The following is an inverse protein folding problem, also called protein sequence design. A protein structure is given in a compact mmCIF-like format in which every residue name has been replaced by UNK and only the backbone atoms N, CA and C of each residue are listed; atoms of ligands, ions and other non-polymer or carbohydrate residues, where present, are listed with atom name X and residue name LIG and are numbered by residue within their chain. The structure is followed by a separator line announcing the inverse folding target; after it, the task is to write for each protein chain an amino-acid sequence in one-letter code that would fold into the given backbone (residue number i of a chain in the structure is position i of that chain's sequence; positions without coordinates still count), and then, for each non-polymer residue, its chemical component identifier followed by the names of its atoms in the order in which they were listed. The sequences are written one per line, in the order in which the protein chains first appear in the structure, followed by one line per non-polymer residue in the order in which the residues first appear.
data_IF_521626567220
#
_entry.id   IF_521626567220
#
_cell.length_a   1.000
_cell.length_b   1.000
_cell.length_c   1.000
_cell.angle_alpha   90.00
_cell.angle_beta   90.00
_cell.angle_gamma   90.00
#
_symmetry.space_group_name_H-M   'P 1'
#
loop_
_entity.id
_entity.type
_entity.pdbx_description
1 polymer ?
#
# COMPACT_ATOMS: atom_id res chain seq x y z
N UNK A 1 33.98 12.99 3.54
CA UNK A 1 33.19 14.26 4.20
C UNK A 1 32.42 14.00 4.82
N UNK A 2 32.01 14.93 5.48
CA UNK A 2 31.21 14.69 6.86
C UNK A 2 29.88 15.45 6.65
N UNK A 3 29.00 14.87 6.50
CA UNK A 3 27.75 15.32 6.14
C UNK A 3 27.17 15.79 7.13
N UNK A 4 26.46 17.05 6.80
CA UNK A 4 26.10 17.71 7.88
C UNK A 4 24.48 17.21 8.57
N UNK A 5 24.43 16.62 9.65
CA UNK A 5 23.95 16.08 10.41
C UNK A 5 22.42 16.73 10.77
N UNK A 6 21.16 17.01 9.90
CA UNK A 6 19.71 17.58 9.92
C UNK A 6 19.27 17.52 11.54
N UNK A 7 19.57 18.08 12.71
CA UNK A 7 18.57 17.65 13.71
C UNK A 7 17.41 17.76 13.67
N UNK A 8 17.08 16.88 13.25
CA UNK A 8 15.29 16.74 13.19
C UNK A 8 14.69 17.23 14.78
N UNK A 9 14.37 18.54 14.46
CA UNK A 9 13.36 19.35 15.73
C UNK A 9 12.62 18.60 16.16
N UNK A 10 12.45 18.55 18.06
CA UNK A 10 11.55 17.82 18.75
C UNK A 10 10.26 18.22 18.24
N UNK A 11 8.86 17.37 18.35
CA UNK A 11 7.75 17.28 17.83
C UNK A 11 7.04 17.74 18.29
N UNK A 12 7.36 17.33 20.01
CA UNK A 12 6.55 17.25 20.88
C UNK A 12 7.15 17.48 22.19
N UNK A 13 6.62 18.62 23.62
CA UNK A 13 7.45 18.38 24.12
C UNK A 13 7.85 17.52 25.23
N UNK A 14 7.41 16.14 24.74
CA UNK A 14 8.01 15.07 25.63
C UNK A 14 9.23 14.37 25.16
N UNK A 15 9.79 15.18 24.05
CA UNK A 15 10.56 14.34 23.48
C UNK A 15 11.82 15.59 22.81
N UNK A 16 11.66 16.49 23.89
CA UNK A 16 12.50 17.57 24.04
C UNK A 16 13.53 17.72 24.81
N UNK A 17 14.03 16.46 25.38
CA UNK A 17 14.98 16.02 25.94
C UNK A 17 16.25 16.05 25.08
N UNK A 18 17.52 16.47 25.71
CA UNK A 18 18.44 16.53 24.50
C UNK A 18 19.18 14.59 24.28
N UNK A 19 18.82 14.52 25.58
CA UNK A 19 19.66 12.85 25.33
C UNK A 19 18.79 12.32 23.94
N UNK A 20 17.22 12.62 23.98
CA UNK A 20 16.81 11.83 23.41
C UNK A 20 16.50 12.35 21.44
N UNK A 21 17.24 13.25 21.17
CA UNK A 21 17.87 13.90 20.00
C UNK A 21 18.40 12.99 19.38
N UNK A 22 19.38 12.13 19.44
CA UNK A 22 19.77 10.62 18.44
C UNK A 22 18.66 10.04 17.97
N UNK A 23 17.78 9.96 18.87
CA UNK A 23 17.09 8.76 18.72
C UNK A 23 15.50 9.41 17.48
N UNK A 24 15.71 10.71 17.58
CA UNK A 24 14.36 11.37 16.61
C UNK A 24 15.09 11.31 15.27
N UNK A 25 16.32 11.02 15.07
CA UNK A 25 16.87 10.91 13.69
C UNK A 25 16.41 10.28 12.53
N UNK A 26 16.06 10.36 11.58
CA UNK A 26 15.30 9.45 10.27
C UNK A 26 16.19 7.88 10.16
N UNK A 27 17.40 8.24 10.19
CA UNK A 27 18.77 7.70 10.24
C UNK A 27 19.41 7.67 10.96
N UNK A 28 18.31 7.09 12.30
CA UNK A 28 19.31 6.65 13.69
C UNK A 28 19.80 5.25 13.31
N UNK A 29 21.41 4.35 13.34
CA UNK A 29 21.53 3.60 13.47
C UNK A 29 22.47 3.23 14.94
N UNK A 30 21.47 2.23 16.02
CA UNK A 30 22.25 2.05 17.58
C UNK A 30 23.49 1.46 17.30
N UNK A 31 24.31 1.42 16.55
CA UNK A 31 25.82 0.69 16.08
C UNK A 31 26.69 1.98 16.55
N UNK A 32 26.03 3.12 15.66
CA UNK A 32 27.18 4.21 15.63
C UNK A 32 26.74 5.06 16.71
N UNK A 33 25.63 5.29 17.27
CA UNK A 33 25.21 5.73 18.71
C UNK A 33 26.04 4.98 19.65
N UNK A 34 26.14 4.16 19.74
CA UNK A 34 27.07 2.93 20.96
C UNK A 34 28.79 3.56 20.32
N UNK A 35 28.79 3.49 19.60
CA UNK A 35 30.20 3.86 19.59
C UNK A 35 30.72 5.23 19.27
N UNK A 36 29.83 6.20 19.26
CA UNK A 36 29.87 7.78 19.58
C UNK A 36 29.61 7.71 21.01
N UNK A 37 28.82 7.25 21.61
CA UNK A 37 28.74 7.29 23.48
C UNK A 37 29.65 6.58 23.93
N UNK A 38 30.39 5.52 23.35
CA UNK A 38 31.51 4.58 24.32
C UNK A 38 32.75 5.21 24.39
N UNK A 39 33.59 5.05 24.92
CA UNK A 39 35.17 5.42 25.42
C UNK A 39 35.72 4.66 24.65
N UNK A 40 36.82 4.87 23.66
CA UNK A 40 37.55 3.80 23.31
C UNK A 40 38.15 2.69 24.40
N UNK A 41 38.84 1.25 24.14
CA UNK A 41 38.84 0.66 25.49
C UNK A 41 40.76 1.10 25.52
N UNK A 42 41.08 1.49 26.52
CA UNK A 42 43.06 0.97 26.66
C UNK A 42 43.15 -0.36 26.56
N UNK A 43 43.19 -0.67 25.28
CA UNK A 43 43.86 -2.10 25.27
C UNK A 43 45.63 -1.91 25.71
N UNK A 44 45.84 -2.07 27.10
CA UNK A 44 47.36 -2.34 26.98
C UNK A 44 48.12 -2.96 26.18
N UNK A 45 48.76 -2.50 24.47
CA UNK A 45 49.48 -3.70 24.12
C UNK A 45 50.63 -2.47 23.67
N UNK A 46 51.69 -3.48 23.74
CA UNK A 46 53.58 -2.49 22.87
C UNK A 46 53.49 -2.04 22.19
N UNK A 47 52.48 -1.41 20.98
CA UNK A 47 52.83 -1.33 20.20
C UNK A 47 51.33 -0.81 19.20
N UNK A 48 51.00 0.68 19.58
CA UNK A 48 50.31 1.78 19.20
C UNK A 48 50.74 2.65 18.96
N UNK A 49 51.20 3.13 17.74
CA UNK A 49 51.64 4.73 17.32
C UNK A 49 50.37 5.78 18.08
N UNK A 50 50.52 7.09 18.41
CA UNK A 50 49.19 7.80 18.85
C UNK A 50 48.49 8.09 17.83
N UNK A 51 47.76 7.86 17.24
CA UNK A 51 46.72 8.42 16.17
C UNK A 51 45.67 9.09 17.19
N UNK A 52 46.10 10.36 17.36
CA UNK A 52 44.84 11.52 17.98
C UNK A 52 43.48 10.82 18.56
N UNK A 53 42.94 10.17 19.52
CA UNK A 53 41.90 10.44 19.74
C UNK A 53 42.09 10.10 21.58
N UNK A 54 42.11 10.94 22.44
CA UNK A 54 42.90 11.48 23.98
C UNK A 54 41.59 10.86 24.51
N UNK A 55 40.75 9.61 24.76
CA UNK A 55 39.84 8.99 25.95
C UNK A 55 39.54 7.50 25.46
N UNK A 56 41.18 6.75 25.77
CA UNK A 56 41.09 5.07 26.37
C UNK A 56 41.01 5.17 27.45
N UNK A 57 39.80 4.56 28.04
CA UNK A 57 38.88 4.21 29.06
C UNK A 57 39.64 2.95 29.54
N UNK A 58 39.46 2.39 31.11
CA UNK A 58 39.90 0.99 31.61
C UNK A 58 38.67 0.28 31.36
N UNK A 59 38.78 -1.35 31.41
CA UNK A 59 37.07 -1.87 30.90
C UNK A 59 36.55 -1.81 32.22
N UNK A 60 37.11 -1.65 33.77
CA UNK A 60 35.92 -0.92 34.62
C UNK A 60 35.14 -0.24 34.99
N UNK A 61 35.95 0.98 34.15
CA UNK A 61 34.84 2.30 33.73
C UNK A 61 33.97 2.28 32.97
N UNK A 62 34.61 1.29 31.57
CA UNK A 62 33.99 1.60 30.17
C UNK A 62 32.52 0.76 31.05
N UNK A 63 32.86 -0.39 31.43
CA UNK A 63 31.49 -1.00 32.20
C UNK A 63 30.56 -0.42 33.25
N UNK A 64 30.80 0.85 34.47
CA UNK A 64 30.54 1.86 35.34
C UNK A 64 29.37 2.86 34.07
N UNK A 65 30.27 3.38 32.81
CA UNK A 65 29.91 3.96 32.11
C UNK A 65 28.50 3.48 31.22
N UNK A 66 28.14 2.27 30.55
CA UNK A 66 27.51 1.61 29.96
C UNK A 66 26.42 0.93 30.85
N UNK A 67 26.66 0.65 32.25
CA UNK A 67 25.56 0.44 33.29
C UNK A 67 24.54 1.95 33.37
N UNK A 68 25.47 3.10 33.34
CA UNK A 68 24.73 4.24 33.72
C UNK A 68 24.06 4.51 32.40
N UNK A 69 24.49 4.54 31.55
CA UNK A 69 23.88 4.90 30.32
C UNK A 69 22.99 3.57 30.04
N UNK A 70 22.39 2.53 30.14
CA UNK A 70 21.95 1.63 30.40
C UNK A 70 20.68 1.62 31.25
N UNK A 71 21.13 2.63 32.15
CA UNK A 71 19.95 2.40 33.92
C UNK A 71 19.54 4.05 32.66
N UNK A 72 20.16 4.84 32.50
CA UNK A 72 19.42 6.47 31.81
C UNK A 72 18.32 5.52 30.64
N UNK A 73 18.89 4.81 29.78
CA UNK A 73 17.81 4.65 28.70
C UNK A 73 16.95 3.59 29.03
N UNK A 74 16.98 3.23 29.92
CA UNK A 74 15.60 2.51 30.77
C UNK A 74 14.27 3.16 31.03
N UNK A 75 15.23 4.19 32.35
CA UNK A 75 14.28 4.97 32.94
C UNK A 75 13.52 5.83 31.59
N UNK A 76 14.25 6.18 30.26
CA UNK A 76 13.48 7.12 29.09
C UNK A 76 12.68 6.16 28.73
N UNK A 77 13.15 4.85 28.70
CA UNK A 77 11.79 4.09 28.04
C UNK A 77 10.27 4.10 28.39
N UNK A 78 10.97 3.92 29.76
CA UNK A 78 9.57 3.47 30.87
C UNK A 78 8.80 4.87 30.77
N UNK A 79 9.42 6.32 30.76
CA UNK A 79 8.59 6.86 30.98
C UNK A 79 8.17 7.70 29.39
N UNK A 80 8.70 7.58 28.61
CA UNK A 80 7.84 7.32 27.26
C UNK A 80 6.79 6.29 26.84
N UNK A 81 7.21 4.95 27.36
CA UNK A 81 6.18 4.31 27.55
C UNK A 81 4.86 4.35 28.50
N UNK A 82 4.83 5.37 29.35
CA UNK A 82 3.82 5.37 30.20
C UNK A 82 3.26 6.91 29.60
N UNK A 83 4.28 7.81 28.87
CA UNK A 83 2.96 9.11 28.30
C UNK A 83 2.80 8.60 27.09
N UNK A 84 3.11 7.93 26.31
CA UNK A 84 2.58 6.85 25.16
C UNK A 84 1.25 6.75 25.20
N UNK A 85 1.44 5.96 26.12
CA UNK A 85 0.01 5.00 26.87
C UNK A 85 -1.40 5.75 27.32
N UNK A 86 -0.45 7.30 28.11
CA UNK A 86 -1.56 8.19 28.52
C UNK A 86 -2.01 8.93 27.15
N UNK A 87 -1.08 9.33 26.44
CA UNK A 87 -1.86 10.22 24.66
C UNK A 87 -2.29 9.03 24.21
N UNK A 88 -2.44 7.94 23.96
CA UNK A 88 -3.37 7.13 23.76
C UNK A 88 -4.61 7.39 24.03
N UNK A 89 -5.02 7.49 25.47
CA UNK A 89 -5.99 7.33 25.93
C UNK A 89 -6.48 8.81 25.97
N UNK A 90 -5.74 9.65 26.15
CA UNK A 90 -6.53 11.42 25.61
C UNK A 90 -6.85 11.07 24.37
N UNK A 91 -6.15 10.38 23.84
CA UNK A 91 -7.10 10.59 22.26
C UNK A 91 -7.80 9.79 21.43
N UNK A 92 -7.96 8.61 22.69
CA UNK A 92 -9.49 8.03 22.66
C UNK A 92 -10.46 8.46 23.43
N UNK A 93 -10.17 9.45 24.35
CA UNK A 93 -11.89 10.00 25.25
C UNK A 93 -11.40 11.32 24.26
N UNK A 94 -10.61 11.72 23.92
CA UNK A 94 -11.15 13.51 23.17
C UNK A 94 -11.72 13.17 21.99
N UNK A 95 -11.86 11.32 21.19
CA UNK A 95 -12.31 11.23 20.06
C UNK A 95 -13.90 11.23 20.16
N UNK A 96 -14.54 10.03 21.44
CA UNK A 96 -15.60 10.38 21.62
C UNK A 96 -16.58 11.96 22.09
N UNK A 97 -15.36 12.75 23.07
CA UNK A 97 -15.98 13.83 22.67
C UNK A 97 -16.10 14.98 21.55
N UNK A 98 -15.19 14.92 20.94
CA UNK A 98 -15.42 15.85 19.87
C UNK A 98 -16.28 15.08 18.83
N UNK A 99 -16.65 13.58 18.84
CA UNK A 99 -17.78 13.66 18.07
C UNK A 99 -19.29 13.87 18.32
N UNK A 100 -19.38 14.16 19.44
CA UNK A 100 -20.68 14.94 20.36
C UNK A 100 -20.49 15.84 19.93
N UNK A 101 -19.29 16.94 20.08
CA UNK A 101 -19.17 18.41 19.54
C UNK A 101 -19.66 18.30 17.95
N UNK A 102 -19.47 18.10 17.18
CA UNK A 102 -19.47 17.57 15.25
C UNK A 102 -21.13 17.33 15.57
N UNK A 103 -21.62 16.58 16.25
CA UNK A 103 -23.06 16.05 16.40
C UNK A 103 -23.82 16.65 16.99
N UNK A 104 -23.56 17.55 17.73
CA UNK A 104 -24.52 19.00 18.12
C UNK A 104 -23.94 20.65 17.24
N UNK A 105 -22.86 20.69 16.74
CA UNK A 105 -22.52 21.94 15.54
C UNK A 105 -23.33 21.20 14.15
N UNK A 106 -23.53 19.99 13.93
CA UNK A 106 -24.43 19.52 12.92
C UNK A 106 -25.83 19.71 12.59
N UNK A 107 -26.51 19.65 14.53
CA UNK A 107 -27.62 20.25 14.76
C UNK A 107 -27.96 21.43 14.30
N UNK A 108 -27.48 22.47 15.24
CA UNK A 108 -27.02 23.26 14.89
C UNK A 108 -27.18 24.02 13.74
N UNK A 109 -26.47 23.52 12.55
CA UNK A 109 -25.76 24.03 11.57
C UNK A 109 -27.18 23.83 10.66
N UNK A 110 -28.16 22.59 10.96
CA UNK A 110 -29.40 22.03 10.04
C UNK A 110 -30.31 22.97 10.84
N UNK A 111 -30.29 23.28 12.15
CA UNK A 111 -31.64 24.20 12.75
C UNK A 111 -31.54 25.25 12.20
N UNK A 112 -30.11 26.02 12.03
CA UNK A 112 -30.28 27.45 11.49
C UNK A 112 -30.49 27.16 10.04
N UNK A 113 -30.14 26.35 9.34
CA UNK A 113 -30.58 26.34 7.47
C UNK A 113 -32.02 25.70 7.74
N UNK A 114 -32.85 25.50 8.38
CA UNK A 114 -33.97 25.29 8.61
C UNK A 114 -35.24 26.57 8.76
N UNK A 115 -34.37 27.05 9.74
CA UNK A 115 -35.04 28.96 10.42
C UNK A 115 -34.48 29.33 9.72
N UNK A 116 -33.34 29.90 8.39
CA UNK A 116 -32.88 30.64 7.55
C UNK A 116 -34.53 30.29 6.14
N UNK A 117 -34.60 29.16 5.82
CA UNK A 117 -35.04 28.66 4.66
C UNK A 117 -36.92 28.07 4.90
N UNK A 118 -37.19 28.35 5.60
CA UNK A 118 -38.43 27.77 6.20
C UNK A 118 -39.03 28.75 7.06
N UNK A 119 -38.43 29.04 8.09
CA UNK A 119 -39.33 30.08 8.73
C UNK A 119 -39.00 31.53 9.02
N UNK A 120 -37.84 32.02 8.23
CA UNK A 120 -37.59 33.42 8.09
C UNK A 120 -37.50 33.94 6.54
N UNK A 121 -37.26 32.62 5.85
CA UNK A 121 -37.44 32.74 4.45
C UNK A 121 -38.38 33.84 3.77
N UNK A 122 -39.80 33.32 4.26
CA UNK A 122 -41.46 34.36 3.96
C UNK A 122 -41.36 35.89 4.81
N UNK A 123 -40.17 36.29 5.32
CA UNK A 123 -40.38 37.32 6.13
C UNK A 123 -39.30 37.91 5.82
N UNK A 124 -37.76 37.22 5.05
CA UNK A 124 -37.21 38.17 4.53
C UNK A 124 -37.27 38.01 3.25
N UNK A 125 -38.35 37.98 2.56
CA UNK A 125 -39.04 37.68 0.88
C UNK A 125 -40.07 39.01 1.14
N UNK A 126 -40.59 39.44 2.67
CA UNK A 126 -41.39 40.62 2.49
C UNK A 126 -40.43 41.99 2.54
N UNK A 127 -39.30 42.07 2.86
CA UNK A 127 -38.06 42.92 3.79
C UNK A 127 -37.36 42.82 2.00
N UNK A 128 -37.44 41.79 1.32
CA UNK A 128 -36.62 41.72 -0.25
C UNK A 128 -37.54 40.97 -1.13
N UNK A 129 -38.09 41.63 -1.95
CA UNK A 129 -39.44 40.77 -2.71
C UNK A 129 -38.70 40.66 -4.08
N UNK A 130 -37.01 41.19 -4.38
CA UNK A 130 -36.50 40.82 -5.73
C UNK A 130 -35.20 40.10 -5.15
N UNK A 131 -35.13 39.54 -3.62
CA UNK A 131 -33.60 38.78 -3.75
C UNK A 131 -32.99 40.08 -3.57
N UNK A 132 -31.79 39.42 -3.00
CA UNK A 132 -30.26 40.12 -3.13
C UNK A 132 -29.50 39.79 -4.25
N UNK A 133 -30.13 40.44 -5.35
CA UNK A 133 -29.00 40.69 -6.54
C UNK A 133 -27.68 41.11 -6.59
N UNK A 134 -26.88 40.28 -6.11
CA UNK A 134 -25.47 40.60 -5.81
C UNK A 134 -25.29 41.00 -7.71
N UNK A 135 -24.60 41.93 -7.88
CA UNK A 135 -24.30 42.03 -9.20
C UNK A 135 -23.06 41.60 -9.31
N UNK A 136 -22.98 40.20 -9.84
CA UNK A 136 -21.87 39.62 -11.04
C UNK A 136 -22.09 39.81 -12.42
N UNK A 137 -20.88 40.74 -11.99
CA UNK A 137 -21.08 41.72 -13.84
C UNK A 137 -20.91 40.93 -14.83
N UNK A 138 -22.30 40.39 -15.10
CA UNK A 138 -22.37 39.79 -16.40
C UNK A 138 -22.42 40.80 -17.60
N UNK A 139 -21.34 40.37 -18.58
CA UNK A 139 -20.89 41.34 -19.63
C UNK A 139 -22.09 41.57 -20.78
N UNK A 140 -22.53 42.68 -21.06
CA UNK A 140 -23.53 43.08 -22.47
C UNK A 140 -23.30 42.04 -23.64
N UNK A 141 -24.16 41.52 -23.88
CA UNK A 141 -25.14 41.05 -25.14
C UNK A 141 -25.44 42.48 -25.57
N UNK A 142 -24.65 42.78 -26.68
CA UNK A 142 -25.32 43.55 -27.33
C UNK A 142 -25.70 42.91 -28.49
N UNK A 143 -26.58 42.75 -29.56
CA UNK A 143 -27.13 42.79 -30.90
C UNK A 143 -27.58 44.51 -31.19
N UNK A 144 -27.17 44.94 -32.44
CA UNK A 144 -28.10 44.71 -33.57
C UNK A 144 -27.57 44.34 -35.05
N UNK A 145 -28.29 43.66 -35.92
CA UNK A 145 -28.09 43.61 -36.97
C UNK A 145 -27.50 44.52 -38.00
N UNK A 146 -26.74 44.70 -38.78
CA UNK A 146 -27.02 44.69 -40.32
C UNK A 146 -25.41 45.01 -41.22
N UNK A 147 -24.76 44.47 -41.91
CA UNK A 147 -23.93 44.46 -43.50
C UNK A 147 -23.08 45.68 -43.48
N UNK A 148 -22.14 45.42 -44.17
CA UNK A 148 -21.57 44.88 -44.75
C UNK A 148 -19.99 44.77 -45.36
N UNK A 149 -19.43 43.49 -45.59
CA UNK A 149 -18.20 43.10 -46.23
C UNK A 149 -17.21 43.93 -46.37
N UNK A 150 -15.70 42.48 -46.82
CA UNK A 150 -14.60 42.79 -47.14
C UNK A 150 -13.51 43.03 -46.01
N UNK A 151 -12.74 41.99 -45.79
CA UNK A 151 -11.95 40.54 -47.14
C UNK A 151 -10.30 40.97 -46.46
N UNK A 152 -9.97 39.48 -46.31
CA UNK A 152 -8.59 39.01 -46.41
C UNK A 152 -7.41 38.63 -44.79
N UNK A 153 -7.39 37.86 -45.21
CA UNK A 153 -5.62 36.99 -44.90
C UNK A 153 -5.17 37.19 -43.38
N UNK A 154 -4.82 36.71 -42.65
CA UNK A 154 -3.84 35.86 -42.28
C UNK A 154 -3.57 34.71 -41.27
N UNK A 155 -2.68 34.11 -41.61
CA UNK A 155 -2.72 32.91 -40.44
C UNK A 155 -1.46 33.10 -39.44
N UNK A 156 -1.01 32.32 -38.23
CA UNK A 156 -1.33 32.15 -37.71
C UNK A 156 -0.22 32.35 -36.15
N UNK A 157 -0.27 32.60 -35.21
CA UNK A 157 1.06 32.54 -34.13
C UNK A 157 0.20 32.25 -32.90
N UNK A 158 0.78 30.95 -32.03
CA UNK A 158 1.08 30.43 -30.91
C UNK A 158 0.83 31.35 -29.62
N UNK A 159 0.23 31.35 -28.58
CA UNK A 159 0.43 31.71 -27.33
C UNK A 159 -0.28 30.59 -26.66
N UNK A 160 0.01 29.60 -25.58
CA UNK A 160 0.66 29.71 -24.55
C UNK A 160 -0.56 30.47 -23.71
N UNK A 161 -0.58 29.45 -22.44
CA UNK A 161 -2.01 29.69 -21.48
C UNK A 161 -1.13 30.95 -20.33
N UNK A 162 -2.48 32.12 -20.13
CA UNK A 162 -2.10 32.48 -19.34
C UNK A 162 -3.04 32.61 -18.45
N UNK A 163 -2.73 32.05 -17.20
CA UNK A 163 -4.24 32.24 -16.14
C UNK A 163 -4.87 33.59 -16.02
N UNK A 164 -6.41 33.61 -16.37
CA UNK A 164 -7.13 34.52 -15.89
C UNK A 164 -7.03 35.02 -14.96
N UNK A 165 -6.97 36.52 -14.72
CA UNK A 165 -7.01 36.70 -13.17
C UNK A 165 -8.00 37.32 -12.61
N UNK A 166 -9.12 36.08 -12.98
CA UNK A 166 -10.59 36.99 -12.66
C UNK A 166 -11.34 35.92 -11.99
N UNK A 167 -10.54 34.26 -11.26
CA UNK A 167 -11.02 33.73 -10.55
C UNK A 167 -11.15 34.31 -9.09
N UNK A 168 -12.27 34.62 -8.27
CA UNK A 168 -11.95 34.76 -6.71
C UNK A 168 -11.19 33.51 -6.20
N UNK A 169 -10.30 34.41 -5.18
CA UNK A 169 -9.90 32.62 -4.32
C UNK A 169 -10.47 32.13 -3.33
N UNK A 170 -11.40 31.86 -3.31
CA UNK A 170 -12.62 31.19 -2.50
C UNK A 170 -12.76 30.44 -3.67
N UNK A 171 -12.72 30.35 -4.96
CA UNK A 171 -13.13 29.39 -6.32
C UNK A 171 -11.45 28.47 -6.48
N UNK A 172 -11.11 29.19 -5.89
CA UNK A 172 -9.29 28.53 -6.37
C UNK A 172 -9.39 27.44 -5.11
N UNK A 173 -9.61 28.02 -3.82
CA UNK A 173 -9.65 27.36 -2.19
C UNK A 173 -11.06 25.98 -2.85
N UNK A 174 -11.76 26.23 -3.27
CA UNK A 174 -13.13 25.30 -3.16
C UNK A 174 -12.62 24.29 -4.42
N UNK A 175 -11.83 24.63 -5.61
CA UNK A 175 -11.30 24.17 -6.62
C UNK A 175 -10.04 23.13 -5.92
N UNK A 176 -9.14 23.85 -4.95
CA UNK A 176 -8.54 22.94 -4.30
C UNK A 176 -9.01 21.65 -3.62
N UNK A 177 -9.79 22.17 -2.58
CA UNK A 177 -10.83 21.47 -1.45
C UNK A 177 -11.29 20.23 -2.62
N UNK A 178 -11.75 20.66 -3.56
CA UNK A 178 -12.82 19.35 -4.29
C UNK A 178 -11.34 18.66 -4.87
N UNK A 179 -10.52 19.07 -5.30
CA UNK A 179 -9.13 18.22 -5.92
C UNK A 179 -8.53 16.99 -4.94
N UNK A 180 -8.69 17.84 -3.73
CA UNK A 180 -7.70 17.01 -2.08
C UNK A 180 -9.28 16.01 -1.56
N UNK A 181 -10.35 16.56 -1.50
CA UNK A 181 -11.43 15.29 -1.83
C UNK A 181 -11.38 14.13 -2.42
N UNK A 182 -11.33 14.77 -3.83
CA UNK A 182 -10.97 13.21 -5.08
C UNK A 182 -10.11 12.46 -4.56
N UNK A 183 -8.79 13.01 -4.33
CA UNK A 183 -7.83 12.40 -3.59
C UNK A 183 -7.48 11.77 -2.40
N UNK A 184 -8.51 11.68 -1.06
CA UNK A 184 -8.42 11.35 -0.33
C UNK A 184 -9.08 10.27 -0.85
N UNK A 185 -11.06 10.31 -1.49
CA UNK A 185 -11.79 9.48 -1.77
C UNK A 185 -10.91 8.74 -2.46
N UNK A 186 -9.85 8.67 -3.42
CA UNK A 186 -9.31 7.55 -4.27
C UNK A 186 -7.96 7.21 -3.64
N UNK A 187 -7.63 7.27 -2.03
CA UNK A 187 -6.47 7.62 -1.34
C UNK A 187 -7.66 6.10 -0.52
N UNK A 188 -8.59 6.37 0.39
CA UNK A 188 -9.42 5.83 0.82
C UNK A 188 -9.95 4.51 0.19
N UNK A 189 -10.39 4.28 -1.18
CA UNK A 189 -10.49 3.17 -2.02
C UNK A 189 -9.27 2.36 -2.14
N UNK A 190 -8.20 3.24 -2.76
CA UNK A 190 -6.81 2.02 -2.73
C UNK A 190 -6.73 1.38 -1.39
N UNK A 191 -6.72 2.16 -0.25
CA UNK A 191 -6.10 1.58 0.92
C UNK A 191 -7.50 0.62 1.65
N UNK A 192 -8.77 0.79 1.05
CA UNK A 192 -9.87 -0.31 1.58
C UNK A 192 -9.57 -1.34 0.74
N UNK A 193 -9.63 -1.47 -0.54
CA UNK A 193 -8.97 -2.51 -1.36
C UNK A 193 -7.66 -3.14 -0.88
N UNK A 194 -6.59 -2.28 -0.84
CA UNK A 194 -5.07 -2.65 -0.10
C UNK A 194 -5.55 -3.98 1.10
N UNK A 195 -6.27 -3.21 2.17
CA UNK A 195 -6.85 -3.96 3.74
C UNK A 195 -7.36 -4.96 3.16
N UNK A 196 -8.26 -5.12 2.23
CA UNK A 196 -8.91 -6.32 2.30
C UNK A 196 -7.95 -7.83 1.46
N UNK A 197 -6.93 -6.88 0.78
CA UNK A 197 -5.90 -7.82 0.40
C UNK A 197 -5.01 -8.89 1.57
N UNK A 198 -5.45 -9.78 2.15
CA UNK A 198 -5.09 -9.94 3.35
C UNK A 198 -4.03 -11.44 2.41
N UNK A 199 -2.60 -11.17 3.29
CA UNK A 199 -2.16 -12.61 3.03
C UNK A 199 -1.72 -13.42 4.66
N UNK A 200 -1.80 -14.58 4.20
CA UNK A 200 -1.22 -15.99 5.50
C UNK A 200 0.09 -15.68 5.69
N UNK A 201 0.09 -15.54 7.19
CA UNK A 201 1.00 -15.01 7.58
C UNK A 201 2.69 -16.20 7.68
N UNK A 202 1.78 -16.96 6.95
CA UNK A 202 2.46 -18.40 6.49
C UNK A 202 3.25 -18.16 5.49
N UNK A 203 2.69 -17.16 4.21
CA UNK A 203 3.73 -16.69 3.15
C UNK A 203 4.20 -15.67 2.92
N UNK A 204 4.45 -14.83 4.47
CA UNK A 204 5.01 -13.90 4.93
C UNK A 204 6.26 -14.44 6.04
N UNK A 205 5.80 -15.60 6.69
CA UNK A 205 7.27 -16.30 7.15
C UNK A 205 8.21 -17.34 6.12
N UNK A 206 8.00 -17.89 5.28
CA UNK A 206 9.05 -17.93 4.30
C UNK A 206 10.16 -17.37 3.92
N UNK A 207 10.60 -16.25 4.33
CA UNK A 207 11.20 -15.01 3.85
C UNK A 207 12.38 -14.87 5.14
N UNK A 208 11.88 -15.55 6.40
CA UNK A 208 11.81 -15.09 7.63
C UNK A 208 12.37 -16.17 8.52
N UNK A 209 12.24 -17.20 8.00
CA UNK A 209 12.24 -18.71 8.59
C UNK A 209 13.74 -19.13 9.36
N UNK A 210 14.53 -17.75 9.92
CA UNK A 210 15.56 -18.42 10.94
C UNK A 210 16.33 -17.63 12.21
N UNK A 211 14.47 -16.94 13.02
CA UNK A 211 14.76 -16.52 14.04
C UNK A 211 13.64 -17.07 15.19
N UNK A 212 13.50 -18.87 15.21
CA UNK A 212 13.45 -19.39 16.15
C UNK A 212 13.80 -18.25 17.74
N UNK A 213 12.86 -17.64 18.56
CA UNK A 213 12.94 -16.93 19.87
C UNK A 213 11.63 -17.06 20.43
N UNK A 214 11.63 -18.01 21.18
CA UNK A 214 10.71 -18.71 21.65
C UNK A 214 9.10 -17.59 21.97
N UNK A 215 8.09 -17.48 20.65
CA UNK A 215 7.04 -16.69 20.58
C UNK A 215 5.83 -17.18 21.69
N UNK A 216 4.91 -16.62 22.41
CA UNK A 216 4.04 -17.39 23.19
C UNK A 216 2.74 -17.74 22.03
N UNK A 217 2.42 -18.96 22.01
CA UNK A 217 1.13 -19.78 21.50
C UNK A 217 0.21 -19.12 20.87
N UNK A 218 -0.01 -19.06 19.44
CA UNK A 218 -0.18 -18.25 18.44
C UNK A 218 -1.71 -18.54 18.77
N UNK A 219 -2.47 -17.87 19.59
CA UNK A 219 -4.07 -17.63 19.82
C UNK A 219 -5.07 -17.96 18.70
N UNK A 220 -5.79 -18.33 18.88
CA UNK A 220 -6.94 -18.40 18.28
C UNK A 220 -7.34 -17.57 16.58
N UNK A 221 -6.73 -16.54 17.00
CA UNK A 221 -7.12 -15.33 16.27
C UNK A 221 -5.84 -15.19 14.99
N UNK A 222 -4.83 -15.80 15.26
CA UNK A 222 -3.78 -16.43 14.38
C UNK A 222 -4.36 -17.21 13.21
N UNK A 223 -4.85 -18.13 13.97
CA UNK A 223 -5.48 -19.29 12.74
C UNK A 223 -6.36 -18.59 11.94
N UNK A 224 -7.53 -17.77 12.62
CA UNK A 224 -8.58 -17.15 11.68
C UNK A 224 -7.65 -16.03 10.53
N UNK A 225 -6.83 -15.20 11.10
CA UNK A 225 -6.08 -14.50 9.80
C UNK A 225 -5.60 -15.28 8.65
N UNK A 226 -4.83 -16.41 8.86
CA UNK A 226 -4.32 -17.15 8.06
C UNK A 226 -5.60 -18.14 7.36
N UNK A 227 -6.83 -18.66 8.04
CA UNK A 227 -7.64 -19.07 7.17
C UNK A 227 -8.31 -17.96 6.37
N UNK A 228 -8.56 -16.58 6.52
CA UNK A 228 -9.25 -15.57 5.69
C UNK A 228 -8.33 -15.32 4.49
N UNK A 229 -6.76 -15.26 4.81
CA UNK A 229 -5.92 -14.92 3.93
C UNK A 229 -5.81 -15.95 2.91
N UNK A 230 -5.80 -17.44 2.92
CA UNK A 230 -5.77 -18.41 2.30
C UNK A 230 -7.52 -18.77 1.09
N UNK A 231 -8.39 -18.10 1.83
CA UNK A 231 -9.97 -18.15 1.44
C UNK A 231 -9.78 -17.16 0.27
N UNK A 232 -8.77 -15.81 0.96
CA UNK A 232 -9.01 -14.68 -0.46
C UNK A 232 -7.99 -14.95 -1.40
N UNK A 233 -6.86 -15.80 -0.84
CA UNK A 233 -6.06 -16.31 -2.28
C UNK A 233 -6.56 -17.16 -3.15
N UNK A 234 -7.27 -18.09 -2.39
CA UNK A 234 -7.88 -19.07 -3.14
C UNK A 234 -9.26 -18.31 -4.30
N UNK A 235 -10.06 -17.20 -3.64
CA UNK A 235 -10.81 -16.51 -4.26
C UNK A 235 -10.01 -16.10 -5.75
N UNK A 236 -9.11 -15.35 -5.42
CA UNK A 236 -8.34 -14.96 -6.19
C UNK A 236 -7.67 -15.38 -7.65
N UNK A 237 -7.56 -16.97 -7.31
CA UNK A 237 -7.06 -17.80 -8.15
C UNK A 237 -8.70 -17.93 -8.76
N UNK A 238 -9.60 -18.65 -8.48
CA UNK A 238 -10.90 -19.00 -8.85
C UNK A 238 -11.70 -18.05 -9.85
N UNK A 239 -11.12 -16.68 -9.44
CA UNK A 239 -11.56 -15.17 -10.44
C UNK A 239 -10.45 -15.35 -11.03
N UNK A 240 -9.73 -15.09 -11.15
CA UNK A 240 -8.79 -15.63 -12.63
C UNK A 240 -8.42 -16.49 -13.49
N UNK A 241 -9.13 -17.49 -13.00
CA UNK A 241 -9.35 -18.89 -14.11
C UNK A 241 -10.83 -18.94 -14.58
N UNK A 242 -11.54 -18.19 -13.96
CA UNK A 242 -12.96 -18.09 -14.60
C UNK A 242 -13.36 -16.84 -15.63
N UNK A 243 -12.30 -15.95 -15.70
CA UNK A 243 -12.18 -14.99 -16.72
C UNK A 243 -11.42 -15.61 -17.98
N UNK A 244 -10.41 -16.37 -17.87
CA UNK A 244 -9.76 -17.14 -18.84
C UNK A 244 -11.19 -18.01 -19.06
N UNK A 245 -11.88 -18.96 -18.70
CA UNK A 245 -12.46 -19.59 -18.77
C UNK A 245 -14.46 -19.44 -19.73
N UNK A 246 -14.52 -18.59 -18.80
CA UNK A 246 -16.04 -17.81 -19.96
C UNK A 246 -16.00 -17.49 -20.75
N UNK A 247 -14.67 -16.10 -21.45
CA UNK A 247 -14.80 -16.04 -22.38
C UNK A 247 -13.06 -16.32 -23.18
N UNK A 248 -13.82 -16.82 -24.25
CA UNK A 248 -12.24 -17.68 -24.87
C UNK A 248 -11.40 -16.74 -26.10
N UNK A 249 -11.75 -15.17 -26.11
CA UNK A 249 -10.91 -14.17 -27.02
C UNK A 249 -11.15 -12.90 -26.03
N UNK A 250 -11.53 -12.31 -25.13
CA UNK A 250 -11.46 -11.64 -24.15
C UNK A 250 -10.97 -11.82 -23.10
N UNK A 251 -11.09 -13.33 -22.33
CA UNK A 251 -10.74 -13.66 -21.07
C UNK A 251 -9.79 -13.29 -20.74
N UNK A 252 -8.54 -13.96 -21.61
CA UNK A 252 -7.26 -13.52 -21.51
C UNK A 252 -6.71 -12.44 -20.99
N UNK A 253 -7.21 -11.37 -21.89
CA UNK A 253 -6.92 -9.82 -21.74
C UNK A 253 -7.66 -9.30 -20.68
N UNK A 254 -8.89 -9.91 -20.16
CA UNK A 254 -9.80 -9.11 -18.63
C UNK A 254 -8.62 -9.62 -17.43
N UNK A 255 -8.00 -10.99 -17.11
CA UNK A 255 -7.05 -11.52 -16.47
C UNK A 255 -5.86 -10.75 -16.65
N UNK A 256 -5.27 -10.80 -17.44
CA UNK A 256 -4.38 -9.50 -17.87
C UNK A 256 -4.24 -8.22 -17.07
N UNK A 257 -5.14 -7.70 -17.31
CA UNK A 257 -6.11 -6.33 -16.43
C UNK A 257 -5.95 -6.67 -15.07
N UNK A 258 -6.78 -7.64 -14.66
CA UNK A 258 -7.09 -7.96 -13.47
C UNK A 258 -5.77 -8.12 -12.33
N UNK A 259 -4.87 -8.87 -13.12
CA UNK A 259 -3.40 -8.93 -12.46
C UNK A 259 -2.70 -7.76 -12.72
N UNK A 260 -2.47 -6.69 -13.61
CA UNK A 260 -1.95 -5.31 -13.89
C UNK A 260 -2.79 -4.91 -12.73
N UNK A 261 -3.77 -4.61 -12.27
CA UNK A 261 -4.19 -4.00 -11.27
C UNK A 261 -4.02 -4.63 -10.19
N UNK A 262 -3.93 -5.72 -9.35
CA UNK A 262 -3.10 -6.31 -8.28
C UNK A 262 -1.39 -5.77 -8.16
N UNK A 263 -1.41 -5.75 -9.39
CA UNK A 263 0.53 -4.88 -9.12
C UNK A 263 0.65 -3.47 -9.18
N UNK A 264 -0.44 -2.96 -9.29
CA UNK A 264 -0.21 -1.75 -8.90
C UNK A 264 -0.60 -1.29 -7.85
N UNK A 265 -1.75 -2.25 -6.64
CA UNK A 265 -2.27 -2.36 -5.51
C UNK A 265 -0.64 -2.39 -4.79
N UNK A 266 -0.30 -3.68 -5.11
CA UNK A 266 0.90 -4.19 -4.49
C UNK A 266 2.07 -2.94 -4.31
N UNK A 267 1.99 -2.27 -5.00
CA UNK A 267 3.11 -0.79 -5.25
C UNK A 267 2.78 -0.08 -3.57
N UNK A 268 1.58 -0.40 -3.21
CA UNK A 268 1.10 0.25 -1.89
C UNK A 268 2.14 -0.52 -0.29
N UNK A 269 2.71 -1.21 -0.80
CA UNK A 269 3.17 -2.15 0.26
C UNK A 269 5.07 -2.07 -0.17
N UNK A 270 5.25 -1.32 -0.67
CA UNK A 270 6.51 -0.68 -1.44
C UNK A 270 7.71 -0.65 -0.03
N UNK A 271 8.94 -1.33 0.26
CA UNK A 271 9.41 -0.92 1.37
C UNK A 271 9.13 -1.98 2.65
N UNK A 272 7.76 -2.50 2.48
CA UNK A 272 7.35 -3.36 3.62
C UNK A 272 7.62 -4.87 3.18
N UNK A 273 8.09 -5.80 4.77
CA UNK A 273 8.26 -6.80 4.98
C UNK A 273 6.90 -8.20 3.86
N UNK A 274 6.32 -7.76 3.14
CA UNK A 274 4.75 -8.20 2.69
C UNK A 274 5.25 -7.46 1.20
N UNK A 275 6.29 -6.81 1.05
CA UNK A 275 6.54 -6.46 -0.80
C UNK A 275 6.51 -7.65 -1.48
N UNK A 276 7.44 -8.31 -1.18
CA UNK A 276 8.20 -9.64 -1.61
C UNK A 276 7.58 -10.74 -1.91
N UNK A 277 6.60 -11.23 -1.39
CA UNK A 277 5.44 -12.07 -1.05
C UNK A 277 4.79 -11.61 -1.80
N UNK A 278 4.09 -9.99 -1.89
CA UNK A 278 2.97 -10.19 -2.53
C UNK A 278 3.03 -10.54 -3.78
N UNK A 279 4.51 -9.40 -4.88
CA UNK A 279 5.22 -9.77 -5.91
C UNK A 279 5.03 -11.51 -6.08
N UNK A 280 5.74 -12.12 -5.66
CA UNK A 280 5.52 -13.37 -5.86
C UNK A 280 4.20 -14.42 -6.03
N UNK A 281 3.18 -13.92 -5.11
CA UNK A 281 1.59 -14.28 -5.36
C UNK A 281 1.17 -13.68 -6.94
N UNK A 282 1.56 -12.24 -6.87
CA UNK A 282 1.07 -11.97 -8.44
C UNK A 282 1.79 -12.38 -9.53
N UNK A 283 3.54 -12.82 -9.65
CA UNK A 283 3.75 -13.69 -10.40
C UNK A 283 3.54 -14.95 -10.29
N UNK A 284 2.63 -15.82 -9.61
CA UNK A 284 2.46 -17.05 -9.56
C UNK A 284 0.75 -17.01 -9.63
N UNK A 285 0.35 -16.32 -10.19
CA UNK A 285 -1.04 -15.80 -10.44
C UNK A 285 -1.46 -15.72 -12.29
N UNK A 286 0.21 -14.48 -12.46
CA UNK A 286 0.75 -14.60 -13.66
C UNK A 286 0.63 -15.81 -14.79
N UNK A 287 1.33 -16.60 -13.89
CA UNK A 287 2.06 -17.82 -14.47
C UNK A 287 0.72 -19.07 -14.47
N UNK A 288 -0.47 -19.16 -13.49
CA UNK A 288 -1.35 -19.66 -13.52
C UNK A 288 -2.56 -18.96 -14.98
N UNK A 289 -2.65 -18.00 -15.35
CA UNK A 289 -3.15 -17.44 -16.23
C UNK A 289 -2.84 -17.99 -17.48
N UNK A 290 -1.39 -17.49 -17.66
CA UNK A 290 -0.66 -18.29 -19.08
C UNK A 290 -0.88 -19.72 -19.39
N UNK A 291 -0.27 -20.52 -18.21
CA UNK A 291 -1.03 -22.25 -18.07
C UNK A 291 -2.44 -22.22 -18.58
N UNK A 292 -3.56 -22.16 -18.41
CA UNK A 292 -4.73 -22.05 -18.56
C UNK A 292 -5.08 -21.35 -19.71
N UNK A 293 -4.44 -20.28 -20.31
CA UNK A 293 -4.90 -19.87 -21.55
C UNK A 293 -4.12 -20.73 -22.94
N UNK A 294 -3.09 -21.09 -22.42
CA UNK A 294 -2.71 -22.33 -22.64
C UNK A 294 -3.36 -23.53 -23.19
N UNK A 295 -3.94 -24.16 -21.95
CA UNK A 295 -5.14 -25.20 -22.20
C UNK A 295 -6.24 -24.73 -22.82
N UNK A 296 -6.83 -23.49 -22.56
CA UNK A 296 -7.89 -22.96 -23.42
C UNK A 296 -7.67 -23.25 -25.12
N UNK A 297 -6.50 -22.88 -25.53
CA UNK A 297 -6.06 -22.79 -26.93
C UNK A 297 -5.81 -24.11 -27.47
N UNK A 298 -5.26 -25.01 -26.63
CA UNK A 298 -4.79 -26.39 -26.95
C UNK A 298 -6.22 -27.00 -27.14
N UNK A 299 -7.53 -26.89 -26.60
CA UNK A 299 -8.77 -27.61 -26.25
C UNK A 299 -9.58 -27.03 -27.65
N UNK A 300 -9.54 -25.47 -27.99
CA UNK A 300 -9.73 -24.88 -28.99
C UNK A 300 -9.01 -25.72 -30.31
N UNK A 301 -7.99 -26.09 -30.02
CA UNK A 301 -7.41 -26.94 -31.59
C UNK A 301 -7.64 -28.00 -31.62
N UNK A 302 -7.85 -28.38 -30.54
CA UNK A 302 -8.39 -30.19 -30.45
C UNK A 302 -9.88 -30.22 -30.86
N UNK A 303 -10.97 -29.41 -30.76
CA UNK A 303 -12.29 -28.96 -31.08
C UNK A 303 -12.03 -28.46 -32.74
N UNK A 304 -11.17 -27.84 -33.21
CA UNK A 304 -11.38 -27.77 -34.57
C UNK A 304 -10.94 -29.12 -35.79
N UNK A 305 -12.31 -29.63 -36.20
CA UNK A 305 -11.80 -31.19 -36.69
C UNK A 305 -10.83 -30.66 -37.85
N UNK A 306 -9.62 -31.68 -38.24
CA UNK A 306 -9.30 -31.38 -39.36
C UNK A 306 -9.77 -31.55 -40.91
N UNK A 307 -10.07 -30.84 -41.24
CA UNK A 307 -10.82 -31.26 -42.64
C UNK A 307 -10.00 -31.57 -43.39
N UNK A 308 -9.81 -32.66 -43.82
CA UNK A 308 -9.27 -33.37 -44.81
C UNK A 308 -8.39 -34.78 -44.75
N UNK A 309 -8.59 -35.92 -44.51
CA UNK A 309 -8.60 -37.28 -44.91
C UNK A 309 -8.77 -38.59 -45.13
N UNK A 310 -10.31 -38.33 -45.44
CA UNK A 310 -11.05 -39.56 -45.91
C UNK A 310 -9.87 -40.45 -46.79
N UNK A 311 -10.09 -41.81 -46.72
CA UNK A 311 -9.01 -42.82 -46.94
C UNK A 311 -9.52 -44.51 -46.35
N UNK A 312 -10.58 -44.79 -46.97
CA UNK A 312 -10.72 -46.34 -46.39
C UNK A 312 -9.63 -47.51 -46.89
N UNK A 313 -9.37 -48.29 -46.23
CA UNK A 313 -9.73 -49.76 -46.59
C UNK A 313 -9.48 -50.15 -45.17
N UNK A 314 -10.22 -50.99 -44.98
CA UNK A 314 -10.57 -52.40 -43.36
C UNK A 314 -10.00 -53.66 -43.70
N UNK A 315 -9.75 -54.66 -42.74
CA UNK A 315 -9.81 -55.80 -42.58
C UNK A 315 -8.50 -56.36 -42.10
N UNK A 316 -8.41 -57.81 -41.34
CA UNK A 316 -8.52 -57.99 -39.67
C UNK A 316 -7.02 -58.85 -39.06
N UNK A 317 -7.12 -58.75 -37.87
CA UNK A 317 -6.94 -60.04 -37.25
C UNK A 317 -4.73 -60.41 -37.13
N UNK A 318 -4.68 -61.43 -35.67
CA UNK A 318 -3.45 -60.81 -35.04
C UNK A 318 -2.42 -62.22 -35.33
N UNK A 319 -1.30 -62.87 -34.43
CA UNK A 319 -1.08 -62.36 -32.81
C UNK A 319 0.21 -62.39 -33.10
N UNK A 320 1.15 -62.35 -31.70
CA UNK A 320 1.65 -61.19 -30.90
C UNK A 320 3.45 -61.67 -30.49
N UNK A 321 4.19 -60.34 -30.88
CA UNK A 321 5.76 -60.15 -30.47
C UNK A 321 5.52 -58.71 -29.86
N UNK A 322 6.04 -58.78 -28.48
CA UNK A 322 7.25 -58.44 -28.17
C UNK A 322 7.38 -57.00 -28.19
N UNK A 323 7.36 -56.01 -27.30
CA UNK A 323 8.18 -54.53 -26.82
C UNK A 323 8.02 -54.35 -26.03
N UNK A 324 9.08 -54.31 -24.39
CA UNK A 324 9.59 -53.57 -23.92
C UNK A 324 8.69 -52.30 -23.05
N UNK A 325 8.10 -52.92 -22.27
CA UNK A 325 8.36 -51.77 -21.11
C UNK A 325 9.41 -51.48 -19.95
N UNK A 326 9.60 -50.68 -19.94
CA UNK A 326 10.76 -50.27 -18.84
C UNK A 326 9.91 -50.04 -17.62
N UNK A 327 10.28 -51.24 -16.61
CA UNK A 327 9.84 -51.95 -15.22
C UNK A 327 10.55 -51.07 -14.70
N UNK A 328 10.13 -49.95 -13.90
CA UNK A 328 10.82 -49.42 -12.97
C UNK A 328 10.91 -50.16 -11.21
N UNK A 329 12.19 -49.43 -10.72
CA UNK A 329 12.84 -50.55 -9.13
C UNK A 329 11.72 -50.60 -8.35
N UNK A 330 10.34 -50.32 -8.14
CA UNK A 330 9.19 -50.79 -7.71
C UNK A 330 8.90 -52.33 -7.80
N UNK A 331 9.14 -53.06 -8.92
CA UNK A 331 8.65 -54.60 -9.09
C UNK A 331 9.63 -55.28 -8.91
N UNK A 332 11.06 -54.83 -8.94
CA UNK A 332 12.28 -55.48 -8.15
C UNK A 332 12.05 -56.02 -6.24
N UNK A 333 11.06 -54.85 -5.80
CA UNK A 333 11.02 -55.08 -4.45
C UNK A 333 9.75 -55.75 -4.05
N UNK A 334 9.01 -56.13 -4.79
CA UNK A 334 7.75 -56.98 -4.99
C UNK A 334 8.09 -58.44 -4.78
N UNK A 335 9.42 -58.49 -5.58
CA UNK A 335 10.18 -59.94 -5.73
C UNK A 335 10.99 -60.34 -4.69
N UNK A 336 11.10 -60.00 -4.17
CA UNK A 336 11.92 -59.91 -2.57
C UNK A 336 10.84 -60.33 -1.59
N UNK A 337 9.85 -59.98 -1.68
CA UNK A 337 8.94 -60.15 -0.48
C UNK A 337 8.05 -61.22 -0.93
N UNK A 338 8.27 -62.16 -1.65
CA UNK A 338 7.47 -62.98 -2.20
C UNK A 338 8.46 -64.32 -1.92
N UNK A 339 9.92 -64.59 -1.53
CA UNK A 339 10.29 -66.09 -1.36
C UNK A 339 10.81 -66.37 -0.19
N UNK A 340 10.62 -65.55 1.06
CA UNK A 340 9.99 -66.55 1.97
C UNK A 340 8.80 -67.52 2.82
#
# INVERSE_FOLDING_TARGET
MAVPHERAAPKSPHVSEPALAPFLQPQFDPADYLNAALPSLSLSSVSARPLKQGHSVSLAELSSHTQDLLSQLNAHTTRLSTILTQLTDDILRSGARLAYEVEVLRGETIGLTETLTEGLKGDVEKFLPGGITLEAKEAPDETPDAVNQHGEEQKPTTAKDAPDSTTPDYITQLHTLTLVRSRLETVIKVFGEAMHWTIPPSEISLTSSLISVSAPEPGTDASSREQKGKEFAASLRSEISDLITGDPESGAAAAGVRIQALRDLAQVWKGTAEEKARSKFIEGLARLAEEKQRDVEKEKERRQPRVGRSGSVPKPQPPPMQQQRSGGFLDNLQRIRGNF
#
